data_IF_053765398288
#
_entry.id   IF_053765398288
#
_cell.length_a   1.000
_cell.length_b   1.000
_cell.length_c   1.000
_cell.angle_alpha   90.00
_cell.angle_beta   90.00
_cell.angle_gamma   90.00
#
_symmetry.space_group_name_H-M   'P 1'
#
loop_
_entity.id
_entity.type
_entity.pdbx_description
1 polymer ?
#
# COMPACT_ATOMS: atom_id res chain seq x y z
N UNK A 1 -40.51 9.09 -25.53
CA UNK A 1 -40.22 9.81 -24.22
C UNK A 1 -39.12 9.01 -23.61
N UNK A 2 -37.62 9.81 -23.00
CA UNK A 2 -36.76 9.52 -22.82
C UNK A 2 -36.54 8.13 -21.20
N UNK A 3 -35.74 7.53 -21.43
CA UNK A 3 -35.94 6.52 -20.53
C UNK A 3 -34.46 6.73 -19.27
N UNK A 4 -34.54 6.41 -18.35
CA UNK A 4 -33.43 7.06 -17.82
C UNK A 4 -33.20 5.92 -16.57
N UNK A 5 -31.76 5.34 -16.44
CA UNK A 5 -31.28 4.46 -14.93
C UNK A 5 -31.25 5.58 -13.47
N UNK A 6 -31.03 6.91 -13.82
CA UNK A 6 -30.71 7.63 -12.85
C UNK A 6 -31.43 8.78 -12.79
N UNK A 7 -32.28 9.35 -11.98
CA UNK A 7 -32.90 10.43 -12.20
C UNK A 7 -33.16 11.17 -10.60
N UNK A 8 -32.99 12.68 -10.91
CA UNK A 8 -32.66 13.86 -9.82
C UNK A 8 -34.75 14.54 -9.84
N UNK A 9 -35.49 14.36 -9.02
CA UNK A 9 -36.70 15.20 -9.10
C UNK A 9 -36.30 16.12 -7.80
N UNK A 10 -36.94 17.46 -8.12
CA UNK A 10 -36.25 18.76 -7.70
C UNK A 10 -38.15 19.51 -7.71
N UNK A 11 -38.04 19.56 -6.31
CA UNK A 11 -39.89 19.99 -6.14
C UNK A 11 -39.81 20.43 -5.16
N UNK A 12 -40.78 22.16 -5.03
CA UNK A 12 -41.08 22.81 -3.70
C UNK A 12 -42.00 21.77 -3.40
N UNK A 13 -41.71 22.09 -1.62
CA UNK A 13 -42.13 20.60 -0.70
C UNK A 13 -43.98 21.23 -0.94
N UNK A 14 -44.29 22.18 -1.12
CA UNK A 14 -46.04 22.17 -1.05
C UNK A 14 -46.60 21.53 -2.60
N UNK A 15 -45.28 21.69 -3.29
CA UNK A 15 -46.09 21.28 -4.80
C UNK A 15 -46.25 19.45 -4.52
N UNK A 16 -45.41 18.81 -3.86
CA UNK A 16 -45.78 17.31 -3.94
C UNK A 16 -46.32 17.01 -2.74
N UNK A 17 -47.72 16.57 -3.57
CA UNK A 17 -48.92 16.08 -3.06
C UNK A 17 -48.80 14.49 -3.10
N UNK A 18 -48.08 13.69 -2.58
CA UNK A 18 -47.83 12.43 -1.87
C UNK A 18 -46.72 11.99 -0.77
N UNK A 19 -47.21 11.19 -0.03
CA UNK A 19 -46.36 11.00 0.97
C UNK A 19 -45.08 10.18 0.20
N UNK A 20 -44.06 10.69 0.41
CA UNK A 20 -42.72 10.68 -0.43
C UNK A 20 -42.08 9.38 0.01
N UNK A 21 -42.01 9.14 1.26
CA UNK A 21 -41.68 7.68 1.81
C UNK A 21 -42.41 6.59 1.46
N UNK A 22 -43.54 6.91 1.44
CA UNK A 22 -44.51 5.52 0.92
C UNK A 22 -44.70 5.49 -0.55
N UNK A 23 -44.55 6.24 -1.67
CA UNK A 23 -44.50 6.48 -2.84
C UNK A 23 -42.65 5.53 -3.07
N UNK A 24 -42.11 6.22 -2.52
CA UNK A 24 -40.61 5.40 -2.58
C UNK A 24 -40.58 4.23 -2.55
N UNK A 25 -41.08 3.70 -1.40
CA UNK A 25 -41.01 2.42 -0.66
C UNK A 25 -42.04 1.07 -1.42
N UNK A 26 -43.19 1.98 -2.73
CA UNK A 26 -44.23 1.22 -2.82
C UNK A 26 -43.47 1.12 -4.34
N UNK A 27 -42.53 1.11 -5.42
CA UNK A 27 -42.25 1.05 -6.41
C UNK A 27 -40.79 0.12 -6.22
N UNK A 28 -40.90 -0.88 -5.93
CA UNK A 28 -39.51 -2.14 -6.17
C UNK A 28 -38.90 -1.88 -7.28
N UNK A 29 -39.09 -1.03 -8.57
CA UNK A 29 -38.09 -0.82 -9.15
C UNK A 29 -37.11 0.11 -9.21
N UNK A 30 -37.70 1.17 -8.49
CA UNK A 30 -36.69 2.00 -7.44
C UNK A 30 -35.57 1.39 -6.65
N UNK A 31 -34.15 1.17 -6.92
CA UNK A 31 -33.36 0.00 -6.18
C UNK A 31 -32.74 0.88 -5.06
N UNK A 32 -32.45 2.19 -5.75
CA UNK A 32 -31.76 2.87 -4.52
C UNK A 32 -32.33 4.46 -4.25
N UNK A 33 -32.54 5.02 -3.72
CA UNK A 33 -33.13 6.32 -3.34
C UNK A 33 -32.26 6.78 -2.15
N UNK A 34 -32.47 7.94 -2.36
CA UNK A 34 -32.15 9.41 -1.36
C UNK A 34 -32.66 10.41 -1.28
N UNK A 35 -33.21 11.28 -0.46
CA UNK A 35 -33.94 12.47 -0.56
C UNK A 35 -33.16 13.28 0.51
N UNK A 36 -33.65 14.73 0.46
CA UNK A 36 -33.02 16.27 1.46
C UNK A 36 -33.99 17.16 1.06
N UNK A 37 -34.45 18.12 2.16
CA UNK A 37 -35.09 19.49 2.04
C UNK A 37 -34.31 20.58 2.35
N UNK A 38 -34.10 21.16 0.98
CA UNK A 38 -32.95 22.28 1.08
C UNK A 38 -33.96 23.35 1.64
N UNK A 39 -34.14 24.05 3.26
CA UNK A 39 -34.72 24.82 3.82
C UNK A 39 -34.02 26.12 4.64
N UNK A 40 -32.51 25.87 4.36
CA UNK A 40 -31.67 26.51 4.53
C UNK A 40 -31.27 27.06 3.54
N UNK A 41 -31.33 27.41 2.47
CA UNK A 41 -30.67 28.44 1.41
C UNK A 41 -31.83 29.47 1.29
N UNK A 42 -30.84 30.50 0.00
CA UNK A 42 -32.07 31.56 0.24
C UNK A 42 -33.44 31.64 -1.02
N UNK A 43 -33.70 30.23 -1.26
CA UNK A 43 -34.73 30.08 -2.06
C UNK A 43 -35.65 29.14 -1.21
N UNK A 44 -37.31 28.83 -1.49
CA UNK A 44 -37.82 28.00 -1.11
C UNK A 44 -37.74 27.14 -0.95
N UNK A 45 -38.03 26.06 0.29
CA UNK A 45 -37.75 25.07 0.76
C UNK A 45 -38.55 23.96 -0.33
N UNK A 46 -37.47 23.20 -0.85
CA UNK A 46 -37.57 22.18 -2.08
C UNK A 46 -36.85 20.92 -1.41
N UNK A 47 -37.46 19.68 -2.56
CA UNK A 47 -36.87 18.63 -2.39
C UNK A 47 -35.71 18.45 -3.47
N UNK A 48 -34.41 17.74 -3.20
CA UNK A 48 -33.81 17.01 -3.73
C UNK A 48 -33.96 15.73 -3.65
N UNK A 49 -34.86 14.73 -4.95
CA UNK A 49 -34.71 13.29 -4.56
C UNK A 49 -33.99 13.05 -5.67
N UNK A 50 -33.33 11.71 -5.15
CA UNK A 50 -32.46 10.94 -6.11
C UNK A 50 -32.92 9.45 -6.15
N UNK A 51 -32.87 8.87 -7.41
CA UNK A 51 -33.33 8.06 -7.93
C UNK A 51 -32.62 6.81 -8.93
N UNK A 52 -32.48 5.64 -8.02
CA UNK A 52 -31.65 5.05 -9.28
C UNK A 52 -32.09 3.55 -9.81
N UNK A 53 -32.37 3.31 -10.83
CA UNK A 53 -33.17 1.83 -11.17
C UNK A 53 -32.63 0.76 -11.41
N UNK A 54 -30.87 0.78 -11.03
CA UNK A 54 -29.92 0.03 -11.07
C UNK A 54 -29.51 -0.36 -12.68
N UNK A 55 -29.72 -1.37 -13.21
CA UNK A 55 -29.56 -1.94 -14.96
C UNK A 55 -30.53 -1.33 -15.48
N UNK A 56 -32.09 -1.56 -15.05
CA UNK A 56 -32.91 -1.10 -15.58
C UNK A 56 -33.34 0.26 -16.23
N UNK A 57 -33.48 0.53 -17.18
CA UNK A 57 -33.66 2.35 -17.94
C UNK A 57 -35.70 2.68 -17.57
N UNK A 58 -36.18 3.40 -16.72
CA UNK A 58 -37.62 3.66 -16.51
C UNK A 58 -37.89 5.28 -17.37
N UNK A 59 -38.96 4.91 -17.83
CA UNK A 59 -39.75 6.35 -18.73
C UNK A 59 -39.94 7.51 -17.31
N UNK A 60 -39.45 8.38 -17.56
CA UNK A 60 -39.44 9.88 -17.49
C UNK A 60 -41.15 10.05 -16.69
N UNK A 61 -42.06 9.81 -17.46
CA UNK A 61 -43.59 10.14 -17.60
C UNK A 61 -44.01 9.33 -16.70
N UNK A 62 -43.81 8.31 -17.09
CA UNK A 62 -44.41 7.07 -15.82
C UNK A 62 -43.70 7.60 -14.30
N UNK A 63 -42.45 7.76 -14.00
CA UNK A 63 -42.29 8.16 -12.81
C UNK A 63 -42.50 9.48 -12.33
N UNK A 64 -42.87 10.45 -13.34
CA UNK A 64 -43.80 11.92 -13.26
C UNK A 64 -44.72 11.45 -12.26
N UNK A 65 -45.69 10.31 -12.98
CA UNK A 65 -47.10 9.91 -12.29
C UNK A 65 -46.67 9.10 -11.13
N UNK A 66 -45.99 8.97 -10.46
CA UNK A 66 -45.62 8.11 -9.35
C UNK A 66 -45.87 9.16 -8.34
N UNK A 67 -45.08 10.19 -8.48
CA UNK A 67 -45.14 11.37 -7.77
C UNK A 67 -46.17 13.00 -7.74
N UNK A 68 -47.20 12.06 -8.62
CA UNK A 68 -47.86 13.60 -9.01
C UNK A 68 -47.31 14.79 -9.41
N UNK A 69 -45.94 14.67 -10.44
CA UNK A 69 -46.06 15.98 -10.78
C UNK A 69 -45.40 16.02 -11.84
N UNK A 70 -45.43 17.05 -12.73
CA UNK A 70 -45.13 17.31 -13.92
C UNK A 70 -43.91 16.98 -14.32
N UNK A 71 -43.54 16.44 -15.79
CA UNK A 71 -42.30 16.00 -16.31
C UNK A 71 -41.03 16.92 -16.28
N UNK A 72 -41.19 17.54 -16.08
CA UNK A 72 -40.33 18.55 -16.40
C UNK A 72 -39.33 18.98 -14.93
N UNK A 73 -39.86 17.98 -13.56
CA UNK A 73 -39.00 18.10 -12.61
C UNK A 73 -38.15 17.02 -12.66
N UNK A 74 -38.09 16.22 -13.54
CA UNK A 74 -37.30 15.13 -13.15
C UNK A 74 -36.40 15.23 -14.65
N UNK A 75 -35.04 15.40 -13.77
CA UNK A 75 -33.40 15.85 -14.40
C UNK A 75 -32.90 14.60 -13.88
N UNK A 76 -32.32 14.17 -15.64
CA UNK A 76 -31.34 13.26 -15.67
C UNK A 76 -30.38 13.78 -15.03
N UNK A 77 -29.63 12.72 -14.33
CA UNK A 77 -28.54 12.74 -13.09
C UNK A 77 -27.15 12.99 -13.70
N UNK A 78 -26.25 14.19 -13.85
CA UNK A 78 -25.61 14.66 -14.55
C UNK A 78 -23.95 14.05 -13.76
N UNK A 79 -23.42 13.53 -14.43
CA UNK A 79 -22.01 12.96 -14.13
C UNK A 79 -22.10 12.05 -13.19
N UNK A 80 -21.22 11.37 -12.46
CA UNK A 80 -21.36 9.81 -11.38
C UNK A 80 -22.28 10.04 -10.70
N UNK A 81 -22.29 8.91 -10.00
CA UNK A 81 -23.39 8.89 -8.52
C UNK A 81 -23.08 9.32 -7.65
N UNK A 82 -21.57 9.57 -7.37
CA UNK A 82 -20.84 10.55 -6.03
C UNK A 82 -21.34 11.40 -6.16
N UNK A 83 -21.06 12.58 -7.36
CA UNK A 83 -21.08 13.62 -7.63
C UNK A 83 -23.43 14.28 -7.34
N UNK A 84 -23.74 12.67 -7.84
CA UNK A 84 -24.91 13.83 -7.39
C UNK A 84 -25.44 13.45 -5.86
N UNK A 85 -25.01 12.45 -4.90
CA UNK A 85 -24.75 12.65 -4.09
C UNK A 85 -24.34 13.51 -3.06
N UNK A 86 -23.10 13.64 -3.02
CA UNK A 86 -22.11 15.16 -2.60
C UNK A 86 -23.11 16.67 -3.15
N UNK A 87 -23.64 16.12 -4.03
CA UNK A 87 -25.07 17.50 -4.45
C UNK A 87 -25.87 17.32 -3.65
N UNK A 88 -26.61 16.70 -2.80
CA UNK A 88 -27.83 16.51 -1.97
C UNK A 88 -27.38 17.81 -0.21
N UNK A 89 -26.25 17.15 -0.29
CA UNK A 89 -25.88 17.87 1.39
C UNK A 89 -24.74 19.67 0.39
N UNK A 90 -24.96 19.77 -0.79
CA UNK A 90 -23.34 20.48 -1.09
C UNK A 90 -22.39 20.45 -0.71
N UNK A 91 -21.97 19.34 -1.04
CA UNK A 91 -20.58 18.78 -0.49
C UNK A 91 -19.69 19.17 -1.52
N UNK A 92 -19.87 19.20 -3.56
CA UNK A 92 -19.54 19.39 -4.42
C UNK A 92 -18.88 21.04 -4.25
N UNK A 93 -17.51 21.48 -4.68
CA UNK A 93 -17.08 22.09 -5.13
C UNK A 93 -17.35 23.76 -5.33
N UNK A 94 -18.72 23.33 -6.39
CA UNK A 94 -19.27 24.18 -7.19
C UNK A 94 -20.28 24.53 -5.99
N UNK A 95 -20.30 23.79 -4.77
CA UNK A 95 -21.87 24.56 -3.86
C UNK A 95 -21.08 24.72 -2.84
N UNK A 96 -20.14 25.12 -2.26
CA UNK A 96 -19.02 25.42 -1.34
C UNK A 96 -19.66 26.59 -0.56
N UNK A 97 -20.14 27.57 -1.76
CA UNK A 97 -20.61 29.43 -0.75
C UNK A 97 -21.91 28.36 -0.35
N UNK A 98 -22.32 27.48 -0.28
CA UNK A 98 -23.82 27.52 -0.02
C UNK A 98 -23.98 27.04 1.31
N UNK A 99 -24.96 26.85 1.76
CA UNK A 99 -25.20 26.33 3.46
C UNK A 99 -24.92 25.04 2.92
N UNK A 100 -24.40 24.13 3.88
CA UNK A 100 -23.96 22.61 3.61
C UNK A 100 -24.37 22.04 4.87
N UNK A 101 -25.21 21.16 4.36
CA UNK A 101 -26.16 20.20 4.83
C UNK A 101 -25.74 19.11 5.69
N UNK A 102 -25.99 18.95 6.36
CA UNK A 102 -25.02 17.50 7.40
C UNK A 102 -25.50 16.32 6.74
N UNK A 103 -24.93 15.13 6.15
CA UNK A 103 -25.52 13.70 5.83
C UNK A 103 -26.30 12.75 6.66
N UNK A 104 -26.22 13.38 7.89
CA UNK A 104 -27.93 13.03 8.68
C UNK A 104 -29.04 13.39 8.26
N UNK A 105 -29.21 14.59 7.84
CA UNK A 105 -30.31 15.46 7.03
C UNK A 105 -30.81 14.24 5.94
N UNK A 106 -29.99 13.76 5.29
CA UNK A 106 -30.40 13.16 4.54
C UNK A 106 -31.02 11.54 4.88
N UNK A 107 -32.52 11.21 3.97
CA UNK A 107 -32.80 10.46 4.20
C UNK A 107 -32.91 9.46 3.10
N UNK A 108 -32.31 8.26 3.37
CA UNK A 108 -31.68 7.09 2.34
C UNK A 108 -32.42 5.58 2.46
N UNK A 109 -32.43 4.93 1.60
CA UNK A 109 -32.90 3.31 2.01
C UNK A 109 -31.35 2.60 1.53
N UNK A 110 -30.55 3.42 1.70
CA UNK A 110 -28.98 2.64 1.74
C UNK A 110 -27.97 3.27 2.21
N UNK A 111 -26.96 2.97 3.24
CA UNK A 111 -25.86 3.71 3.55
C UNK A 111 -24.95 4.80 2.98
N UNK A 112 -25.36 5.84 3.43
CA UNK A 112 -25.26 7.21 2.37
C UNK A 112 -24.17 7.80 2.95
N UNK A 113 -23.82 7.87 4.11
CA UNK A 113 -22.28 8.02 4.59
C UNK A 113 -21.21 7.33 4.09
N UNK A 114 -21.59 6.08 4.37
CA UNK A 114 -20.47 5.17 3.49
C UNK A 114 -19.95 5.16 2.15
N UNK A 115 -21.62 5.65 1.52
CA UNK A 115 -21.41 6.09 -0.20
C UNK A 115 -20.63 7.25 -0.31
N UNK A 116 -20.85 8.16 0.39
CA UNK A 116 -19.92 9.02 0.23
C UNK A 116 -18.73 9.43 0.91
N UNK A 117 -17.72 8.68 1.78
CA UNK A 117 -16.68 8.69 2.13
C UNK A 117 -16.10 8.19 1.15
N UNK A 118 -16.69 6.73 0.68
CA UNK A 118 -15.70 5.88 0.24
C UNK A 118 -15.79 6.76 -1.45
N UNK A 119 -16.46 7.73 -1.53
CA UNK A 119 -16.47 8.90 -2.86
C UNK A 119 -14.96 9.79 -2.69
N UNK A 120 -15.20 10.11 -1.64
CA UNK A 120 -13.98 11.06 -1.05
C UNK A 120 -13.09 10.48 -0.86
N UNK A 121 -12.38 9.28 -0.60
CA UNK A 121 -11.31 8.57 -0.38
C UNK A 121 -10.80 8.11 -1.77
N UNK A 122 -11.96 7.76 -2.54
CA UNK A 122 -11.29 7.58 -3.91
C UNK A 122 -10.62 8.63 -4.17
N UNK A 123 -11.36 10.11 -4.18
CA UNK A 123 -10.81 11.71 -4.62
C UNK A 123 -9.33 11.63 -4.26
N UNK A 124 -9.13 11.58 -2.93
CA UNK A 124 -7.64 12.08 -2.41
C UNK A 124 -6.98 10.45 -2.31
N UNK A 125 -7.25 9.47 -3.44
CA UNK A 125 -6.18 8.29 -3.36
C UNK A 125 -5.06 8.61 -4.15
N UNK A 126 -4.84 9.79 -4.63
CA UNK A 126 -3.60 10.35 -5.18
C UNK A 126 -2.62 10.45 -4.35
N UNK A 127 -2.75 10.76 -3.32
CA UNK A 127 -2.37 11.48 -1.57
C UNK A 127 -1.69 10.10 -1.61
N UNK A 128 -2.61 8.83 -1.41
CA UNK A 128 -1.85 7.90 -0.17
C UNK A 128 -0.98 6.42 -0.70
N UNK A 129 0.19 6.46 0.06
CA UNK A 129 0.72 5.59 0.54
C UNK A 129 0.41 4.25 0.30
N UNK A 130 0.77 3.20 -0.07
CA UNK A 130 0.24 1.91 -0.23
C UNK A 130 0.25 1.39 1.37
N UNK A 131 0.89 1.84 1.87
CA UNK A 131 0.89 2.00 3.96
C UNK A 131 -0.37 2.19 4.42
N UNK A 132 -0.62 3.72 3.76
CA UNK A 132 -2.30 4.36 3.98
C UNK A 132 -3.21 3.86 3.84
N UNK A 133 -2.87 2.89 2.41
CA UNK A 133 -4.52 1.73 1.62
C UNK A 133 -4.48 0.91 3.01
N UNK A 134 -3.84 0.22 3.10
CA UNK A 134 -3.87 -0.57 4.03
C UNK A 134 -4.24 -0.86 5.22
N UNK A 135 -4.11 0.62 5.86
CA UNK A 135 -4.58 0.83 6.93
C UNK A 135 -5.96 1.31 7.39
N UNK A 136 -5.95 2.06 6.22
CA UNK A 136 -7.64 2.68 5.72
C UNK A 136 -8.31 1.42 5.97
N UNK A 137 -8.27 0.40 5.01
CA UNK A 137 -8.64 -1.19 4.77
C UNK A 137 -9.13 -1.63 5.60
N UNK A 138 -8.20 -1.73 6.96
CA UNK A 138 -8.40 -1.79 8.20
C UNK A 138 -9.42 -1.56 9.23
N UNK A 139 -9.47 -0.19 9.07
CA UNK A 139 -10.72 0.20 9.91
C UNK A 139 -11.78 -0.08 9.35
N UNK A 140 -11.93 -0.80 8.20
CA UNK A 140 -13.40 -1.11 7.56
C UNK A 140 -14.33 -2.88 7.80
N UNK A 141 -15.56 -2.33 8.20
CA UNK A 141 -15.95 -3.45 8.33
C UNK A 141 -15.14 -4.89 7.36
N UNK A 142 -15.30 -6.15 8.22
CA UNK A 142 -15.20 -7.15 6.86
C UNK A 142 -15.85 -6.94 5.61
N UNK A 143 -17.12 -7.23 5.85
CA UNK A 143 -17.95 -7.21 4.27
C UNK A 143 -17.44 -6.25 3.66
N UNK A 144 -16.75 -5.41 3.77
CA UNK A 144 -16.56 -4.14 2.51
C UNK A 144 -15.01 -4.20 2.73
N UNK A 145 -14.50 -4.33 3.99
CA UNK A 145 -12.89 -4.29 3.29
C UNK A 145 -12.22 -5.59 2.21
N UNK A 146 -12.54 -6.21 1.86
CA UNK A 146 -12.46 -7.20 0.95
C UNK A 146 -12.85 -6.20 -0.45
N UNK A 147 -13.66 -6.02 -0.83
CA UNK A 147 -14.09 -5.10 -1.93
C UNK A 147 -13.23 -3.87 -2.09
N UNK A 148 -13.60 -3.08 -1.25
CA UNK A 148 -12.89 -1.54 -1.04
C UNK A 148 -11.33 -2.14 -1.16
N UNK A 149 -10.69 -3.12 -0.48
CA UNK A 149 -9.06 -3.10 -0.67
C UNK A 149 -9.13 -3.30 -2.44
N UNK A 150 -9.89 -4.44 -2.59
CA UNK A 150 -9.49 -4.66 -4.01
C UNK A 150 -9.48 -3.60 -4.94
N UNK A 151 -10.46 -2.86 -4.74
CA UNK A 151 -10.74 -1.49 -5.28
C UNK A 151 -9.60 -0.75 -5.65
N UNK A 152 -9.27 -0.36 -4.60
CA UNK A 152 -8.02 0.60 -4.13
C UNK A 152 -6.86 0.06 -4.27
N UNK A 153 -6.31 -1.02 -4.65
CA UNK A 153 -4.77 -1.84 -5.08
C UNK A 153 -5.28 -1.86 -6.58
N UNK A 154 -6.26 -1.54 -7.23
CA UNK A 154 -6.54 -1.68 -8.39
C UNK A 154 -5.91 0.08 -9.25
N UNK A 155 -6.85 0.71 -8.49
CA UNK A 155 -6.38 2.49 -8.12
C UNK A 155 -4.98 2.81 -8.32
N UNK A 156 -4.38 1.39 -7.40
CA UNK A 156 -2.53 2.15 -6.90
C UNK A 156 -1.36 1.57 -7.95
N UNK A 157 -2.42 -0.12 -8.67
CA UNK A 157 -1.53 -0.57 -9.76
C UNK A 157 -1.84 0.40 -11.00
N UNK A 158 -3.06 1.26 -11.14
CA UNK A 158 -2.84 2.17 -12.58
C UNK A 158 -1.92 3.40 -12.24
N UNK A 159 -2.09 3.65 -10.94
CA UNK A 159 -1.23 5.22 -10.71
C UNK A 159 0.08 4.68 -10.80
N UNK A 160 0.68 3.63 -10.62
CA UNK A 160 2.09 3.17 -10.65
C UNK A 160 2.30 2.88 -12.05
N UNK A 161 1.64 2.61 -12.89
CA UNK A 161 1.61 2.14 -14.17
C UNK A 161 1.80 4.22 -15.16
N UNK A 162 0.89 4.84 -14.54
CA UNK A 162 0.58 5.72 -14.76
C UNK A 162 2.52 6.69 -14.88
N UNK A 163 2.78 6.66 -13.39
CA UNK A 163 4.30 7.16 -13.12
C UNK A 163 5.08 6.17 -13.57
N UNK A 164 5.13 5.14 -14.36
CA UNK A 164 5.90 4.23 -15.27
C UNK A 164 5.92 5.09 -16.55
N UNK A 165 4.98 5.82 -17.01
CA UNK A 165 4.87 6.09 -18.76
C UNK A 165 5.90 7.72 -18.14
N UNK A 166 6.18 8.20 -17.02
CA UNK A 166 7.18 9.57 -17.33
C UNK A 166 8.14 9.04 -17.32
N UNK A 167 9.56 9.97 -18.33
CA UNK A 167 10.54 9.58 -18.92
C UNK A 167 11.49 10.10 -17.88
N UNK A 168 10.98 10.91 -16.90
CA UNK A 168 12.19 11.23 -15.71
C UNK A 168 12.30 10.16 -14.84
N UNK A 169 12.86 9.68 -14.29
CA UNK A 169 13.25 9.00 -13.01
C UNK A 169 14.15 9.63 -12.37
N UNK A 170 14.03 9.82 -10.86
CA UNK A 170 15.33 10.21 -9.70
C UNK A 170 14.72 8.82 -8.57
N UNK A 171 15.69 8.19 -8.96
CA UNK A 171 16.00 6.86 -8.14
C UNK A 171 17.56 7.19 -7.04
N UNK A 172 17.06 7.44 -5.66
CA UNK A 172 18.30 7.41 -5.39
C UNK A 172 18.82 5.83 -4.53
N UNK A 173 19.99 5.65 -4.90
CA UNK A 173 20.62 4.37 -5.06
C UNK A 173 21.75 4.29 -4.07
N UNK A 174 21.27 3.25 -2.37
CA UNK A 174 22.09 3.25 -1.67
C UNK A 174 22.56 1.57 -1.64
N UNK A 175 24.26 1.59 -1.54
CA UNK A 175 24.33 0.57 -1.05
C UNK A 175 25.56 0.18 0.24
N UNK A 176 24.70 -0.43 1.23
CA UNK A 176 24.91 -1.17 2.53
C UNK A 176 26.06 -1.96 2.64
N UNK A 177 27.17 -1.95 3.20
CA UNK A 177 28.38 -3.40 2.88
C UNK A 177 28.41 -3.52 4.40
N UNK A 178 28.65 -4.95 4.60
CA UNK A 178 28.81 -5.31 6.15
C UNK A 178 29.07 -6.52 6.30
N UNK A 179 29.58 -7.04 7.07
CA UNK A 179 29.37 -8.79 8.00
C UNK A 179 27.68 -9.15 8.13
N UNK A 180 27.88 -10.54 8.04
CA UNK A 180 26.76 -10.65 8.52
C UNK A 180 26.70 -10.32 10.53
N UNK A 181 24.96 -10.04 10.62
CA UNK A 181 25.11 -9.34 12.04
C UNK A 181 25.29 -8.17 12.43
N UNK A 182 26.02 -7.27 11.55
CA UNK A 182 26.41 -6.05 11.94
C UNK A 182 25.02 -5.04 11.94
N UNK A 183 23.47 -5.09 11.26
CA UNK A 183 22.76 -4.50 11.05
C UNK A 183 22.47 -3.59 9.87
N UNK A 184 22.86 -4.52 8.74
CA UNK A 184 22.59 -3.73 7.82
C UNK A 184 21.26 -3.40 7.44
N UNK A 185 20.11 -4.33 7.58
CA UNK A 185 19.32 -4.30 7.41
C UNK A 185 17.74 -3.32 7.97
N UNK A 186 18.73 -3.35 9.46
CA UNK A 186 18.06 -2.50 10.51
C UNK A 186 18.69 -1.10 10.37
N UNK A 187 19.71 -0.84 9.25
CA UNK A 187 19.66 0.50 9.54
C UNK A 187 19.14 1.26 7.77
N UNK A 188 19.06 0.07 7.10
CA UNK A 188 17.94 0.32 6.04
C UNK A 188 16.85 0.60 6.07
N UNK A 189 16.24 0.04 7.12
CA UNK A 189 14.50 0.16 8.09
C UNK A 189 14.56 1.92 8.35
N UNK A 190 15.23 1.70 9.27
CA UNK A 190 15.50 2.79 10.20
C UNK A 190 15.77 4.13 9.08
N UNK A 191 16.64 4.00 8.00
CA UNK A 191 16.86 5.60 7.40
C UNK A 191 15.15 6.10 6.73
N UNK A 192 14.59 4.43 6.27
CA UNK A 192 13.35 4.64 4.98
C UNK A 192 11.97 5.27 6.11
N UNK A 193 11.86 4.61 7.33
CA UNK A 193 11.36 5.02 8.57
C UNK A 193 11.53 6.25 8.77
N UNK A 194 12.84 7.49 9.11
CA UNK A 194 13.01 8.57 9.18
C UNK A 194 12.70 9.44 8.08
N UNK A 195 12.78 8.90 6.90
CA UNK A 195 12.40 9.82 4.93
C UNK A 195 10.90 9.70 5.17
N UNK A 196 9.71 8.76 6.02
CA UNK A 196 8.74 8.38 6.02
C UNK A 196 8.07 8.07 4.60
N UNK A 197 8.86 7.07 3.86
CA UNK A 197 9.06 5.67 3.29
C UNK A 197 8.10 4.33 3.41
N UNK A 198 7.13 4.27 2.56
CA UNK A 198 6.85 3.27 2.70
C UNK A 198 7.98 1.99 1.81
N UNK A 199 8.06 0.78 2.16
CA UNK A 199 9.22 0.13 1.30
C UNK A 199 8.41 -1.36 1.87
N UNK A 200 9.34 -2.17 0.50
CA UNK A 200 9.26 -3.44 0.88
C UNK A 200 10.60 -4.02 0.81
N UNK A 201 10.81 -5.33 1.67
CA UNK A 201 12.35 -5.94 1.31
C UNK A 201 11.59 -7.36 0.52
N UNK A 202 12.72 -7.37 -0.07
CA UNK A 202 13.30 -8.32 -0.85
C UNK A 202 14.57 -9.06 -0.98
N UNK A 203 14.06 -10.40 -0.17
CA UNK A 203 15.30 -11.10 -0.33
C UNK A 203 15.41 -12.48 -1.00
N UNK A 204 14.58 -12.88 -2.25
CA UNK A 204 14.48 -13.24 -3.21
C UNK A 204 15.82 -13.61 -4.10
N UNK A 205 16.60 -14.38 -4.72
CA UNK A 205 17.08 -13.92 -5.99
C UNK A 205 16.37 -14.36 -7.36
N UNK A 206 15.27 -14.93 -6.57
CA UNK A 206 14.44 -15.69 -8.33
C UNK A 206 13.42 -14.57 -8.59
N UNK A 207 12.63 -13.69 -7.89
CA UNK A 207 12.08 -12.62 -8.46
C UNK A 207 12.14 -11.49 -7.47
N UNK A 208 13.11 -10.48 -7.27
CA UNK A 208 13.80 -9.73 -6.74
C UNK A 208 12.44 -8.19 -6.77
N UNK A 209 11.51 -8.67 -7.64
CA UNK A 209 10.26 -7.52 -7.29
C UNK A 209 8.69 -8.28 -6.70
N UNK A 210 9.15 -9.47 -6.44
CA UNK A 210 7.78 -10.23 -5.59
C UNK A 210 7.13 -9.79 -5.08
N UNK A 211 7.51 -8.95 -3.54
CA UNK A 211 6.58 -8.14 -2.95
C UNK A 211 7.02 -6.52 -3.26
N UNK A 212 6.97 -6.31 -4.02
CA UNK A 212 6.98 -5.12 -4.81
C UNK A 212 5.91 -4.30 -5.37
N UNK A 213 4.65 -3.36 -5.01
CA UNK A 213 3.65 -3.16 -4.97
C UNK A 213 3.30 -1.59 -5.58
N UNK A 214 4.62 -1.12 -5.53
CA UNK A 214 4.50 0.14 -6.12
C UNK A 214 5.23 1.35 -4.75
N UNK A 215 5.18 0.46 -3.68
CA UNK A 215 6.01 1.56 -2.49
C UNK A 215 7.19 2.18 -3.18
N UNK A 216 7.10 3.26 -2.37
CA UNK A 216 8.51 4.44 -2.72
C UNK A 216 10.01 4.31 -2.57
N UNK A 217 9.97 2.84 -1.85
CA UNK A 217 11.46 2.77 -1.32
C UNK A 217 11.65 0.77 -1.54
N UNK A 218 12.44 -0.02 -1.91
CA UNK A 218 12.79 -1.31 -1.98
C UNK A 218 14.03 -1.34 -1.21
N UNK A 219 14.18 -2.35 -0.43
CA UNK A 219 14.97 -3.01 0.40
C UNK A 219 15.88 -3.97 0.07
N UNK A 220 16.73 -4.64 -1.05
CA UNK A 220 17.18 -5.62 -1.26
C UNK A 220 18.17 -6.41 -0.28
N UNK A 221 17.39 -7.00 0.64
CA UNK A 221 18.30 -7.70 1.55
C UNK A 221 19.80 -8.82 1.09
N UNK A 222 20.46 -8.83 1.83
CA UNK A 222 21.64 -9.72 1.46
C UNK A 222 21.97 -9.88 -0.02
N UNK A 223 21.42 -8.90 -0.60
CA UNK A 223 21.99 -9.64 -2.01
C UNK A 223 22.93 -9.82 -2.65
N UNK A 224 23.47 -10.56 -3.19
CA UNK A 224 25.10 -10.62 -3.84
C UNK A 224 24.65 -10.50 -5.41
N UNK A 225 25.98 -10.25 -6.37
CA UNK A 225 26.44 -10.38 -7.95
C UNK A 225 25.61 -11.50 -8.65
N UNK A 226 25.80 -13.04 -7.39
CA UNK A 226 25.54 -14.12 -8.61
C UNK A 226 23.82 -14.13 -8.32
N UNK A 227 23.08 -12.85 -8.05
CA UNK A 227 21.48 -13.19 -7.40
C UNK A 227 20.61 -12.41 -8.20
N UNK A 228 21.71 -10.90 -9.35
CA UNK A 228 20.74 -10.65 -10.31
C UNK A 228 21.89 -10.41 -11.33
N UNK A 229 21.57 -10.20 -12.95
CA UNK A 229 22.67 -10.30 -13.97
C UNK A 229 22.93 -9.14 -13.93
N UNK A 230 23.94 -8.47 -14.21
CA UNK A 230 24.66 -7.04 -14.36
C UNK A 230 23.96 -6.04 -15.25
N UNK A 231 23.07 -6.42 -15.80
CA UNK A 231 22.20 -5.62 -17.04
C UNK A 231 20.59 -5.76 -16.21
N UNK A 232 20.10 -6.51 -16.00
CA UNK A 232 19.26 -6.38 -15.17
C UNK A 232 19.67 -5.17 -14.10
N UNK A 233 20.41 -5.54 -13.09
CA UNK A 233 20.40 -4.21 -12.18
C UNK A 233 20.93 -2.90 -12.62
N UNK A 234 21.60 -2.67 -13.50
CA UNK A 234 21.83 -1.36 -14.23
C UNK A 234 20.39 -0.79 -15.23
N UNK A 235 19.68 -2.05 -15.51
CA UNK A 235 18.32 -1.54 -16.03
C UNK A 235 17.48 -1.33 -14.84
N UNK A 236 17.35 -1.39 -13.90
CA UNK A 236 16.72 -1.39 -12.49
C UNK A 236 16.81 0.10 -11.73
N UNK A 237 18.79 0.41 -11.39
CA UNK A 237 18.94 1.09 -11.05
C UNK A 237 19.50 3.00 -12.19
N UNK A 238 18.93 2.62 -13.32
CA UNK A 238 19.49 3.59 -14.07
C UNK A 238 18.28 4.66 -13.98
N UNK A 239 17.98 5.73 -14.00
CA UNK A 239 17.72 7.28 -14.09
C UNK A 239 17.23 7.93 -15.28
N UNK A 240 18.10 7.46 -16.67
CA UNK A 240 18.01 7.74 -18.06
C UNK A 240 16.81 6.72 -18.65
N UNK A 241 16.42 5.26 -18.31
CA UNK A 241 15.53 4.60 -18.85
C UNK A 241 14.92 3.79 -18.22
N UNK A 242 14.02 3.67 -18.73
CA UNK A 242 12.60 3.53 -18.08
C UNK A 242 12.45 1.82 -18.77
N UNK A 243 13.41 0.54 -17.81
CA UNK A 243 12.99 -0.18 -18.08
C UNK A 243 12.20 -1.41 -17.10
N UNK A 244 11.33 -1.94 -17.62
CA UNK A 244 10.69 -3.23 -17.14
C UNK A 244 11.92 -4.56 -16.66
N UNK A 245 11.71 -4.54 -15.51
CA UNK A 245 12.91 -5.61 -14.96
C UNK A 245 12.30 -7.04 -14.73
N UNK A 246 12.91 -7.77 -14.84
CA UNK A 246 12.45 -9.58 -15.13
C UNK A 246 11.97 -10.15 -13.75
N UNK A 247 10.51 -10.22 -13.89
CA UNK A 247 9.63 -10.73 -12.64
C UNK A 247 9.06 -11.80 -13.04
N UNK A 248 9.37 -12.80 -12.33
CA UNK A 248 8.64 -14.07 -12.48
C UNK A 248 7.11 -14.43 -13.16
N UNK A 249 5.97 -13.45 -13.16
CA UNK A 249 5.06 -13.30 -13.80
C UNK A 249 4.73 -12.59 -14.43
N UNK A 250 5.16 -11.16 -14.49
CA UNK A 250 4.70 -10.08 -14.58
C UNK A 250 6.33 -9.33 -14.85
N UNK A 251 6.97 -8.53 -15.83
CA UNK A 251 7.56 -7.55 -16.12
C UNK A 251 7.26 -6.37 -15.09
N UNK A 252 7.96 -5.93 -13.67
CA UNK A 252 7.74 -4.89 -13.18
C UNK A 252 8.42 -3.84 -13.40
N UNK A 253 8.06 -2.59 -13.21
CA UNK A 253 9.03 -1.53 -13.23
C UNK A 253 9.14 -1.01 -12.11
N UNK A 254 10.21 -0.21 -11.45
CA UNK A 254 10.18 -0.20 -10.21
C UNK A 254 9.82 1.60 -10.38
N UNK A 255 9.23 2.09 -9.69
CA UNK A 255 8.61 3.36 -9.47
C UNK A 255 8.65 3.99 -8.46
N UNK A 256 9.44 3.55 -7.34
CA UNK A 256 9.82 4.45 -6.47
C UNK A 256 10.99 5.25 -6.30
N UNK A 257 11.46 5.56 -5.28
CA UNK A 257 12.44 6.98 -5.33
C UNK A 257 13.64 6.76 -4.45
N UNK A 258 13.81 5.04 -3.60
CA UNK A 258 14.78 4.54 -3.34
C UNK A 258 14.89 3.15 -3.24
N UNK A 259 16.02 2.86 -3.89
CA UNK A 259 16.61 1.26 -3.71
C UNK A 259 17.84 1.67 -2.85
N UNK A 260 17.78 0.31 -1.85
CA UNK A 260 18.84 -0.04 -0.55
C UNK A 260 19.13 -1.07 -0.97
N UNK A 261 19.88 -1.52 -1.36
CA UNK A 261 20.67 -2.55 -1.36
C UNK A 261 22.19 -2.91 -0.14
N UNK A 262 21.57 -3.98 0.28
CA UNK A 262 22.20 -4.66 1.23
C UNK A 262 23.25 -5.73 0.82
N UNK A 263 24.20 -5.84 1.04
CA UNK A 263 25.08 -7.31 0.71
C UNK A 263 26.68 -7.13 2.24
N UNK A 264 26.65 -8.42 1.94
CA UNK A 264 27.93 -8.88 3.00
C UNK A 264 29.16 -8.92 2.30
N UNK A 265 29.00 -8.42 0.75
CA UNK A 265 29.85 -8.44 0.04
C UNK A 265 30.01 -7.02 -0.32
N UNK A 266 31.51 -6.56 -0.54
CA UNK A 266 31.76 -4.82 -1.14
C UNK A 266 31.91 -5.00 -2.23
N UNK A 267 30.59 -3.51 -2.61
CA UNK A 267 30.84 -3.74 -4.12
C UNK A 267 31.75 -3.59 -5.19
N UNK A 268 33.03 -3.32 -4.49
CA UNK A 268 34.09 -3.17 -5.11
C UNK A 268 34.40 -4.73 -5.57
N UNK A 269 34.01 -5.71 -4.99
CA UNK A 269 34.08 -7.08 -5.90
C UNK A 269 33.30 -7.72 -6.51
N UNK A 270 31.81 -7.23 -6.38
CA UNK A 270 30.82 -7.69 -7.35
C UNK A 270 31.50 -7.64 -8.93
N UNK A 271 30.73 -8.76 -9.48
CA UNK A 271 31.03 -8.89 -11.02
C UNK A 271 32.24 -8.90 -11.73
N UNK A 272 33.68 -9.15 -10.48
CA UNK A 272 35.17 -9.00 -11.40
C UNK A 272 35.25 -9.84 -12.08
N UNK A 273 34.58 -11.14 -12.46
CA UNK A 273 35.07 -12.27 -13.50
C UNK A 273 34.40 -11.85 -14.42
N UNK A 274 33.50 -10.62 -15.04
CA UNK A 274 33.33 -10.21 -15.80
C UNK A 274 34.40 -8.85 -16.61
N UNK A 275 34.78 -8.21 -15.45
CA UNK A 275 36.19 -6.93 -15.67
C UNK A 275 36.69 -7.91 -15.97
N UNK A 276 37.62 -9.04 -15.65
CA UNK A 276 38.68 -9.48 -16.12
C UNK A 276 38.42 -10.28 -17.53
N UNK A 277 37.25 -10.46 -18.22
CA UNK A 277 37.19 -10.99 -19.41
C UNK A 277 36.70 -9.90 -20.57
N UNK A 278 36.91 -8.69 -20.04
CA UNK A 278 36.89 -7.31 -20.82
C UNK A 278 35.49 -7.41 -21.54
N UNK A 279 33.91 -7.55 -20.68
CA UNK A 279 33.01 -8.10 -21.42
C UNK A 279 32.14 -7.01 -20.68
N UNK A 280 32.82 -6.30 -19.98
CA UNK A 280 31.66 -4.83 -19.38
C UNK A 280 32.29 -4.09 -18.71
N UNK A 281 31.66 -2.89 -18.19
CA UNK A 281 32.50 -1.70 -17.81
C UNK A 281 31.76 -1.60 -16.27
N UNK A 282 32.21 -1.74 -15.17
CA UNK A 282 31.76 -1.51 -13.81
C UNK A 282 31.68 -0.51 -13.27
N UNK A 283 32.04 0.96 -14.36
CA UNK A 283 32.17 2.11 -14.01
C UNK A 283 30.68 2.54 -14.06
N UNK A 284 30.15 1.82 -14.83
CA UNK A 284 28.38 2.02 -15.27
C UNK A 284 27.81 2.15 -13.90
N UNK A 285 27.94 0.48 -13.07
CA UNK A 285 27.26 0.26 -11.94
C UNK A 285 27.68 1.40 -10.20
N UNK A 286 28.93 1.49 -10.61
CA UNK A 286 29.63 2.50 -9.60
C UNK A 286 28.90 3.65 -9.45
N UNK A 287 28.90 4.47 -10.94
CA UNK A 287 28.15 5.83 -10.65
C UNK A 287 26.85 5.95 -11.04
N UNK A 288 26.20 4.77 -10.44
CA UNK A 288 24.88 4.81 -10.26
C UNK A 288 24.46 4.72 -8.78
N UNK A 289 25.53 4.40 -8.13
CA UNK A 289 25.17 4.33 -6.45
C UNK A 289 25.81 5.40 -5.98
N UNK A 290 24.29 6.51 -5.65
CA UNK A 290 24.41 8.00 -4.73
C UNK A 290 25.21 7.89 -3.16
N UNK A 291 25.29 6.57 -2.83
CA UNK A 291 25.57 6.40 -1.06
C UNK A 291 26.08 5.32 -0.95
N UNK A 292 27.01 5.02 -0.05
CA UNK A 292 28.05 4.07 -0.05
C UNK A 292 28.10 4.45 1.10
N UNK A 293 27.39 2.93 2.24
CA UNK A 293 28.02 3.08 3.57
C UNK A 293 28.59 1.18 3.77
N UNK A 294 29.38 1.59 4.67
CA UNK A 294 30.16 0.69 5.58
C UNK A 294 29.75 -0.04 6.85
N UNK A 295 29.21 -0.94 7.50
CA UNK A 295 29.17 -1.07 8.95
C UNK A 295 30.16 -2.25 9.15
N UNK A 296 30.74 -2.07 10.45
CA UNK A 296 31.46 -2.84 11.03
C UNK A 296 30.98 -3.10 12.37
N UNK A 297 31.77 -4.13 13.62
CA UNK A 297 31.01 -3.91 14.72
C UNK A 297 30.75 -2.76 15.57
N UNK A 298 31.58 -1.46 14.93
CA UNK A 298 31.91 -0.84 15.80
C UNK A 298 31.17 0.71 15.13
N UNK A 299 31.12 1.02 13.63
CA UNK A 299 30.92 2.10 13.45
C UNK A 299 30.08 1.56 12.15
N UNK A 300 29.58 2.83 11.53
CA UNK A 300 28.94 2.97 10.52
C UNK A 300 29.44 4.28 9.85
N UNK A 301 30.24 3.77 8.49
CA UNK A 301 30.71 5.08 7.76
C UNK A 301 29.91 4.54 6.67
N UNK A 302 29.58 6.43 6.24
CA UNK A 302 28.98 7.14 5.14
C UNK A 302 29.75 7.59 4.22
N UNK A 303 29.80 7.53 3.01
CA UNK A 303 30.29 7.88 1.80
C UNK A 303 29.56 8.85 0.72
N UNK A 304 29.78 9.92 0.43
CA UNK A 304 28.63 10.11 -1.04
C UNK A 304 29.05 9.21 -2.38
N UNK A 305 28.99 8.21 -2.43
CA UNK A 305 29.31 7.58 -3.52
C UNK A 305 30.68 6.89 -3.33
N UNK A 306 30.38 6.31 -5.15
CA UNK A 306 32.25 5.35 -5.38
C UNK A 306 32.64 5.92 -6.38
N UNK A 307 34.03 6.30 -6.82
CA UNK A 307 34.83 6.79 -7.40
C UNK A 307 34.63 5.58 -8.51
N UNK A 308 35.24 6.26 -10.15
CA UNK A 308 35.45 4.57 -11.15
C UNK A 308 35.73 3.22 -11.02
N UNK A 309 36.68 3.53 -10.29
CA UNK A 309 37.33 1.65 -9.57
C UNK A 309 36.94 1.20 -8.41
N UNK A 310 35.23 2.19 -8.35
CA UNK A 310 34.55 1.46 -7.12
C UNK A 310 35.42 1.16 -5.49
N UNK A 311 36.20 2.15 -5.36
CA UNK A 311 36.63 2.78 -3.86
C UNK A 311 35.81 3.98 -3.74
N UNK A 312 35.26 3.98 -2.21
CA UNK A 312 34.58 5.02 -1.94
C UNK A 312 35.17 6.75 -2.12
N UNK A 313 34.41 7.65 -2.32
CA UNK A 313 34.68 9.24 -2.50
C UNK A 313 34.80 9.74 -1.07
N UNK A 314 35.90 10.24 -1.06
CA UNK A 314 36.33 11.22 0.33
C UNK A 314 36.06 10.81 1.57
N UNK A 315 36.25 11.79 2.23
CA UNK A 315 36.03 11.02 4.02
C UNK A 315 35.25 10.37 4.38
N UNK A 316 34.71 9.26 5.41
CA UNK A 316 33.54 8.99 5.67
C UNK A 316 33.12 10.11 6.52
N UNK A 317 31.60 10.18 6.53
CA UNK A 317 31.22 11.25 7.79
C UNK A 317 31.05 9.62 8.93
N UNK A 318 31.36 9.32 10.09
CA UNK A 318 31.87 8.29 11.29
C UNK A 318 30.30 7.99 12.18
N UNK A 319 29.74 7.06 12.42
CA UNK A 319 28.92 7.35 13.70
C UNK A 319 29.21 5.88 13.91
N UNK A 320 28.61 5.95 15.74
CA UNK A 320 28.99 4.89 16.07
C UNK A 320 28.15 3.31 15.98
N UNK A 321 28.54 2.35 16.01
CA UNK A 321 27.12 1.31 15.58
C UNK A 321 26.74 0.97 17.08
N UNK A 322 25.26 0.99 17.03
CA UNK A 322 25.15 0.86 18.77
C UNK A 322 24.49 -0.93 18.31
N UNK A 323 23.92 -1.61 17.27
CA UNK A 323 23.17 -2.71 16.89
C UNK A 323 23.46 -3.58 17.56
N UNK A 324 25.30 -4.19 17.96
CA UNK A 324 25.57 -5.19 18.89
C UNK A 324 25.36 -5.16 20.03
N UNK A 325 25.31 -3.91 21.06
CA UNK A 325 25.02 -3.45 22.27
C UNK A 325 23.63 -3.60 22.44
N UNK A 326 22.44 -3.56 21.42
CA UNK A 326 21.15 -3.72 21.45
C UNK A 326 20.82 -5.32 21.39
N UNK A 327 21.69 -5.72 20.41
CA UNK A 327 21.22 -7.70 20.32
C UNK A 327 22.41 -7.98 21.93
N UNK A 328 23.01 -7.74 22.35
CA UNK A 328 23.26 -8.39 23.46
C UNK A 328 22.26 -7.95 24.74
N UNK A 329 21.77 -6.82 24.91
CA UNK A 329 20.18 -6.46 25.65
C UNK A 329 19.21 -7.50 25.50
N UNK A 330 19.20 -7.49 24.16
CA UNK A 330 17.47 -8.03 24.01
C UNK A 330 17.98 -9.71 23.75
N UNK A 331 18.96 -10.17 23.55
CA UNK A 331 19.04 -11.75 24.54
C UNK A 331 19.24 -11.89 25.92
N UNK A 332 19.74 -11.03 26.33
CA UNK A 332 18.97 -10.92 27.75
C UNK A 332 17.97 -10.98 28.72
N UNK A 333 16.99 -10.26 27.79
CA UNK A 333 15.31 -10.29 28.03
C UNK A 333 14.46 -11.62 27.69
N UNK A 334 15.04 -12.08 26.77
CA UNK A 334 14.69 -13.69 26.31
C UNK A 334 15.38 -14.97 26.77
N UNK A 335 14.91 -15.60 27.90
CA UNK A 335 15.93 -16.90 28.44
C UNK A 335 15.19 -18.19 28.02
N UNK A 336 15.74 -18.22 26.90
CA UNK A 336 15.61 -19.66 26.01
C UNK A 336 15.63 -20.71 26.92
N UNK A 337 16.60 -20.55 28.20
CA UNK A 337 16.96 -21.98 28.78
C UNK A 337 15.96 -21.83 29.64
N UNK A 338 14.90 -21.26 30.52
CA UNK A 338 13.77 -21.44 31.06
C UNK A 338 13.14 -21.37 30.35
N UNK A 339 12.68 -21.27 29.33
CA UNK A 339 11.43 -21.67 28.48
C UNK A 339 11.99 -23.22 28.03
N UNK A 340 12.62 -23.67 27.52
CA UNK A 340 13.47 -24.86 27.57
C UNK A 340 13.12 -26.04 28.17
N UNK A 341 13.73 -25.46 29.66
CA UNK A 341 13.36 -25.94 31.17
C UNK A 341 12.06 -26.35 31.22
N UNK A 342 11.03 -24.96 31.03
CA UNK A 342 9.77 -25.57 31.73
C UNK A 342 9.43 -26.95 30.73
N UNK A 343 9.96 -26.57 29.37
CA UNK A 343 9.05 -27.60 28.32
C UNK A 343 9.46 -28.55 28.43
N UNK A 344 11.19 -29.02 29.05
CA UNK A 344 11.27 -30.35 29.01
C UNK A 344 12.09 -30.76 30.37
N UNK A 345 11.54 -30.11 31.73
CA UNK A 345 11.83 -30.18 32.81
C UNK A 345 10.71 -31.41 33.53
N UNK A 346 9.89 -31.80 32.62
CA UNK A 346 8.78 -32.63 33.38
C UNK A 346 9.00 -33.81 32.87
N UNK A 347 10.07 -34.64 32.87
CA UNK A 347 10.02 -36.13 32.72
C UNK A 347 11.60 -36.01 33.58
N UNK A 348 11.38 -36.43 34.59
CA UNK A 348 11.60 -36.70 36.04
C UNK A 348 12.80 -38.35 35.60
N UNK A 349 13.78 -38.47 36.15
CA UNK A 349 14.16 -40.06 35.92
C UNK A 349 12.94 -41.14 36.51
N UNK A 350 11.84 -39.98 37.22
CA UNK A 350 10.87 -41.39 37.68
C UNK A 350 10.15 -41.78 36.33
N UNK A 351 9.84 -40.67 35.01
CA UNK A 351 9.08 -41.11 33.93
C UNK A 351 9.60 -41.67 32.88
N UNK A 352 10.93 -41.84 33.14
CA UNK A 352 11.27 -42.73 32.46
C UNK A 352 10.85 -44.05 32.01
N UNK A 353 10.62 -44.80 31.00
CA UNK A 353 10.52 -46.23 30.89
C UNK A 353 10.92 -47.35 31.38
N UNK A 354 10.41 -48.36 31.98
CA UNK A 354 11.53 -49.28 32.91
C UNK A 354 12.52 -49.84 31.51
N UNK A 355 12.42 -49.89 30.37
CA UNK A 355 12.89 -50.37 29.70
C UNK A 355 14.04 -49.35 29.26
N UNK A 356 14.28 -48.21 29.52
CA UNK A 356 14.95 -47.24 29.10
C UNK A 356 15.95 -47.26 30.63
N UNK A 357 15.28 -47.50 31.15
CA UNK A 357 16.30 -47.21 32.98
C UNK A 357 17.46 -48.41 32.78
N UNK A 358 17.07 -49.12 32.47
CA UNK A 358 18.33 -50.26 32.17
C UNK A 358 19.35 -50.63 31.31
N UNK A 359 19.24 -49.73 30.37
CA UNK A 359 20.23 -49.20 29.08
C UNK A 359 21.76 -48.52 29.83
N UNK A 360 22.45 -49.27 29.55
CA UNK A 360 24.30 -48.99 29.31
C UNK A 360 24.46 -47.41 29.10
N UNK A 361 25.02 -46.59 30.09
CA UNK A 361 25.49 -45.15 29.85
C UNK A 361 25.59 -44.65 28.59
N UNK A 362 26.17 -45.54 28.19
CA UNK A 362 26.93 -45.27 26.59
C UNK A 362 25.67 -45.15 25.10
N UNK A 363 24.92 -46.10 25.85
CA UNK A 363 23.54 -45.66 25.08
C UNK A 363 22.50 -45.14 25.21
N UNK A 364 22.77 -44.20 26.15
CA UNK A 364 21.89 -43.08 26.63
C UNK A 364 21.88 -41.91 26.04
N UNK A 365 23.63 -41.97 25.79
CA UNK A 365 23.80 -41.17 25.00
C UNK A 365 23.49 -40.33 23.67
N UNK A 366 23.47 -41.58 22.84
CA UNK A 366 22.64 -41.09 21.98
C UNK A 366 21.36 -40.92 21.30
N UNK A 367 20.37 -40.62 22.49
CA UNK A 367 19.26 -40.53 23.17
C UNK A 367 18.86 -38.94 23.26
N UNK A 368 20.03 -38.66 23.56
CA UNK A 368 20.38 -36.56 24.58
C UNK A 368 20.04 -36.94 25.71
N UNK A 369 20.05 -38.10 26.85
CA UNK A 369 19.37 -37.59 28.06
C UNK A 369 20.85 -37.94 29.04
N UNK A 370 22.06 -37.14 28.66
CA UNK A 370 22.89 -37.10 29.66
C UNK A 370 23.83 -35.81 29.17
#
# INVERSE_FOLDING_TARGET
MPTLRQMEIVTDVDKLNVDLQATLMKYRTIKQWAYIIHDKDDTRAHYHIYLNFGTSSVDTALVASWFQIPENFINKVKGRKTDMLLYLTHGNDSQKNKYQYSQKEVVANFDFETEITNASIIGDFKNFSYAEMLQYANTLPISEKVKTLTQLEKLYKLECHCQALNPHRDIQVMFISGKAGTGKTYYAKKLLESMKYDYCISSSSNDIFQDYKGQRAIILDDLRDTDIEFVELLKMIDNNTQSSVYSRFQNKVFVGKMIVITSSVPIKFWYRAMQYNNREDLKQLYRRINSYVMITETEVRLYDGLAEEGSPIGPPIIYENEIPKLKREQQKKFDFKSVFDNLFNTVTEDDMDEDLKNLPREELKKYGTV
#
